data_IF_281202703906
#
_entry.id   IF_281202703906
#
_cell.length_a   1.000
_cell.length_b   1.000
_cell.length_c   1.000
_cell.angle_alpha   90.00
_cell.angle_beta   90.00
_cell.angle_gamma   90.00
#
_symmetry.space_group_name_H-M   'P 1'
#
loop_
_entity.id
_entity.type
_entity.pdbx_description
1 polymer ?
#
# COMPACT_ATOMS: atom_id res chain seq x y z
N UNK A 1 25.41 -28.65 -16.83
CA UNK A 1 24.22 -28.03 -16.30
C UNK A 1 23.47 -26.66 -16.85
N UNK A 2 22.17 -27.16 -17.77
CA UNK A 2 21.14 -26.50 -18.38
C UNK A 2 20.92 -25.17 -17.81
N UNK A 3 20.67 -24.27 -18.39
CA UNK A 3 19.90 -22.61 -18.62
C UNK A 3 19.06 -23.11 -17.90
N UNK A 4 18.34 -24.10 -18.19
CA UNK A 4 16.53 -23.88 -17.47
C UNK A 4 16.50 -24.37 -16.01
N UNK A 5 17.64 -24.91 -15.49
CA UNK A 5 17.80 -25.45 -14.25
C UNK A 5 18.04 -23.65 -13.51
N UNK A 6 19.08 -23.22 -14.08
CA UNK A 6 19.78 -21.69 -13.83
C UNK A 6 18.49 -21.01 -13.08
N UNK A 7 17.80 -20.60 -14.61
CA UNK A 7 16.51 -19.70 -14.28
C UNK A 7 15.66 -20.28 -13.53
N UNK A 8 15.11 -21.49 -13.30
CA UNK A 8 14.12 -21.67 -12.31
C UNK A 8 14.68 -21.61 -10.89
N UNK A 9 16.22 -21.83 -10.61
CA UNK A 9 16.77 -21.26 -9.53
C UNK A 9 16.64 -20.16 -8.62
N UNK A 10 17.03 -18.95 -10.16
CA UNK A 10 17.00 -17.79 -10.08
C UNK A 10 15.21 -17.05 -9.92
N UNK A 11 14.25 -17.88 -10.40
CA UNK A 11 13.14 -17.76 -9.95
C UNK A 11 12.36 -17.60 -8.66
N UNK A 12 12.76 -18.86 -8.01
CA UNK A 12 12.54 -19.11 -6.76
C UNK A 12 13.01 -18.60 -5.97
N UNK A 13 14.32 -17.90 -6.17
CA UNK A 13 15.02 -17.08 -4.95
C UNK A 13 13.80 -16.44 -4.75
N UNK A 14 13.23 -15.64 -3.17
CA UNK A 14 12.35 -15.01 -2.80
C UNK A 14 12.67 -13.52 -3.11
N UNK A 15 13.92 -12.44 -3.36
CA UNK A 15 14.01 -11.67 -3.91
C UNK A 15 13.36 -11.38 -5.19
N UNK A 16 13.26 -11.87 -5.93
CA UNK A 16 13.01 -11.83 -7.11
C UNK A 16 11.54 -12.17 -7.05
N UNK A 17 10.83 -13.19 -6.54
CA UNK A 17 9.39 -13.27 -6.59
C UNK A 17 8.77 -12.23 -5.37
N UNK A 18 9.25 -11.80 -4.73
CA UNK A 18 8.38 -10.15 -3.96
C UNK A 18 8.30 -9.61 -4.96
N UNK A 19 9.38 -9.07 -5.77
CA UNK A 19 9.35 -7.91 -6.81
C UNK A 19 8.65 -8.32 -7.71
N UNK A 20 8.04 -9.42 -8.05
CA UNK A 20 7.57 -9.71 -8.99
C UNK A 20 6.27 -9.90 -8.78
N UNK A 21 5.71 -9.75 -7.67
CA UNK A 21 4.28 -10.75 -7.01
C UNK A 21 3.67 -8.54 -6.35
N UNK A 22 4.98 -8.08 -6.23
CA UNK A 22 4.55 -6.47 -5.93
C UNK A 22 4.09 -5.76 -6.95
N UNK A 23 4.89 -5.77 -8.10
CA UNK A 23 4.65 -5.27 -9.02
C UNK A 23 2.97 -5.79 -9.87
N UNK A 24 2.90 -6.73 -9.77
CA UNK A 24 1.21 -7.49 -10.40
C UNK A 24 0.35 -6.53 -9.72
N UNK A 25 0.74 -6.76 -8.19
CA UNK A 25 -0.38 -5.86 -6.89
C UNK A 25 -0.49 -5.14 -7.58
N UNK A 26 0.80 -4.03 -7.60
CA UNK A 26 0.63 -2.47 -7.89
C UNK A 26 -0.05 -2.27 -9.02
N UNK A 27 0.06 -2.89 -10.19
CA UNK A 27 -0.19 -2.99 -11.59
C UNK A 27 -2.18 -2.94 -11.73
N UNK A 28 -2.77 -4.12 -10.57
CA UNK A 28 -3.90 -4.79 -10.45
C UNK A 28 -4.69 -3.56 -9.97
N UNK A 29 -3.94 -2.89 -8.54
CA UNK A 29 -4.82 -2.17 -7.72
C UNK A 29 -4.89 -0.73 -8.36
N UNK A 30 -3.87 -0.33 -8.79
CA UNK A 30 -3.91 1.01 -9.90
C UNK A 30 -5.22 1.05 -10.82
N UNK A 31 -5.56 -0.24 -11.64
CA UNK A 31 -6.64 0.10 -12.22
C UNK A 31 -8.12 -0.17 -11.10
N UNK A 32 -8.04 -0.47 -10.47
CA UNK A 32 -9.00 -0.54 -8.71
C UNK A 32 -9.72 0.81 -8.73
N UNK A 33 -8.78 1.44 -8.38
CA UNK A 33 -8.58 3.16 -8.15
C UNK A 33 -8.72 3.74 -9.05
N UNK A 34 -8.39 3.50 -10.61
CA UNK A 34 -8.72 4.45 -11.37
C UNK A 34 -10.56 4.06 -11.86
N UNK A 35 -10.51 2.90 -12.17
CA UNK A 35 -12.34 2.31 -11.64
C UNK A 35 -13.19 3.54 -10.50
N UNK A 36 -12.73 2.93 -9.73
CA UNK A 36 -12.76 4.12 -8.16
C UNK A 36 -13.29 5.66 -8.78
N UNK A 37 -12.37 6.00 -8.95
CA UNK A 37 -12.02 7.47 -9.65
C UNK A 37 -12.58 7.65 -10.49
N UNK A 38 -12.96 7.07 -11.94
CA UNK A 38 -13.74 7.55 -13.16
C UNK A 38 -15.58 7.07 -13.22
N UNK A 39 -15.72 6.04 -12.26
CA UNK A 39 -17.02 5.38 -11.85
C UNK A 39 -17.82 6.01 -10.88
N UNK A 40 -16.99 6.72 -9.80
CA UNK A 40 -17.91 6.74 -8.56
C UNK A 40 -17.41 9.13 -8.88
N UNK A 41 -16.16 9.64 -8.69
CA UNK A 41 -15.79 10.87 -7.97
C UNK A 41 -15.99 11.62 -9.27
N UNK A 42 -15.81 11.25 -10.95
CA UNK A 42 -15.91 11.87 -12.01
C UNK A 42 -18.07 12.40 -11.89
N UNK A 43 -18.45 11.36 -11.92
CA UNK A 43 -19.70 11.71 -11.64
C UNK A 43 -20.33 12.05 -10.53
N UNK A 44 -19.94 12.29 -9.62
CA UNK A 44 -20.04 13.48 -8.47
C UNK A 44 -19.34 14.83 -8.61
N UNK A 45 -18.70 14.93 -9.06
CA UNK A 45 -18.14 16.11 -9.51
C UNK A 45 -18.81 16.53 -10.66
N UNK A 46 -19.31 15.87 -11.47
CA UNK A 46 -20.12 16.44 -12.74
C UNK A 46 -21.57 17.13 -12.28
N UNK A 47 -22.07 16.48 -11.01
CA UNK A 47 -22.98 17.12 -10.28
C UNK A 47 -23.63 18.49 -9.69
N UNK A 48 -21.82 18.59 -9.00
CA UNK A 48 -21.27 19.72 -8.01
C UNK A 48 -20.94 20.86 -8.88
N UNK A 49 -20.33 20.52 -10.08
CA UNK A 49 -19.90 21.59 -10.89
C UNK A 49 -19.76 21.36 -12.13
N UNK A 50 -20.06 21.81 -13.34
CA UNK A 50 -19.64 21.54 -14.51
C UNK A 50 -18.38 21.75 -14.81
N UNK A 51 -16.90 21.59 -14.09
CA UNK A 51 -16.34 20.89 -14.85
C UNK A 51 -15.21 19.94 -15.68
N UNK A 52 -16.53 20.29 -16.73
CA UNK A 52 -15.77 19.40 -18.13
C UNK A 52 -15.31 20.94 -19.35
N UNK A 53 -13.71 20.44 -18.59
CA UNK A 53 -13.36 21.71 -19.27
C UNK A 53 -12.86 21.04 -20.63
N UNK A 54 -13.02 20.01 -21.39
CA UNK A 54 -13.00 18.79 -22.06
C UNK A 54 -13.25 19.71 -23.82
N UNK A 55 -14.23 20.50 -23.44
CA UNK A 55 -14.74 20.96 -24.91
C UNK A 55 -13.93 22.63 -24.86
N UNK A 56 -12.64 23.45 -24.04
CA UNK A 56 -11.76 24.09 -24.46
C UNK A 56 -10.22 23.69 -25.38
N UNK A 57 -10.86 24.01 -26.54
CA UNK A 57 -9.73 23.73 -27.72
C UNK A 57 -9.37 25.20 -28.24
N UNK A 58 -8.01 25.48 -28.24
CA UNK A 58 -7.81 26.61 -29.02
C UNK A 58 -7.38 26.43 -30.02
N UNK A 59 -7.79 26.66 -31.48
CA UNK A 59 -7.32 25.96 -33.05
C UNK A 59 -6.56 27.32 -33.57
N UNK A 60 -5.16 26.40 -33.23
CA UNK A 60 -3.68 27.78 -33.78
C UNK A 60 -3.84 26.78 -35.36
N UNK A 61 -3.80 27.29 -35.95
CA UNK A 61 -2.93 27.06 -37.21
C UNK A 61 -3.12 25.60 -37.72
N UNK A 62 -4.14 25.20 -37.66
CA UNK A 62 -4.13 24.00 -38.57
C UNK A 62 -3.93 22.73 -37.12
N UNK A 63 -3.85 23.06 -36.08
CA UNK A 63 -3.16 21.98 -35.04
C UNK A 63 -4.66 22.04 -34.06
N UNK A 64 -5.34 21.08 -33.46
CA UNK A 64 -6.58 20.96 -32.30
C UNK A 64 -5.84 20.95 -31.54
N UNK A 65 -5.10 21.87 -30.47
CA UNK A 65 -4.45 21.49 -29.30
C UNK A 65 -5.87 21.98 -27.93
N UNK A 66 -5.70 20.48 -27.27
CA UNK A 66 -6.69 20.18 -26.34
C UNK A 66 -6.46 20.12 -25.06
N UNK A 67 -6.26 21.36 -24.36
CA UNK A 67 -5.45 21.72 -23.14
C UNK A 67 -6.75 20.94 -22.18
N UNK A 68 -8.12 21.44 -22.38
CA UNK A 68 -8.98 21.00 -21.62
C UNK A 68 -9.02 19.55 -20.97
N UNK A 69 -8.62 18.39 -21.91
CA UNK A 69 -8.64 17.63 -21.51
C UNK A 69 -7.19 17.23 -21.15
N UNK A 70 -5.79 17.62 -21.00
CA UNK A 70 -4.90 17.59 -19.86
C UNK A 70 -4.99 18.14 -18.52
N UNK A 71 -6.09 19.29 -18.61
CA UNK A 71 -6.25 19.88 -17.21
C UNK A 71 -7.13 19.10 -16.39
N UNK A 72 -8.34 18.14 -17.23
CA UNK A 72 -8.75 16.70 -16.84
C UNK A 72 -8.52 15.88 -15.78
N UNK A 73 -6.77 15.43 -16.79
CA UNK A 73 -6.39 14.15 -16.59
C UNK A 73 -5.82 14.45 -15.02
N UNK A 74 -5.27 15.81 -15.16
CA UNK A 74 -4.34 16.51 -13.98
C UNK A 74 -5.24 16.54 -12.83
N UNK A 75 -6.36 16.46 -13.09
CA UNK A 75 -7.87 16.62 -11.89
C UNK A 75 -7.73 15.64 -11.25
N UNK A 76 -8.53 14.43 -12.51
CA UNK A 76 -8.19 12.73 -11.95
C UNK A 76 -7.30 12.33 -11.46
N UNK A 77 -6.01 12.94 -11.52
CA UNK A 77 -4.80 12.40 -10.87
C UNK A 77 -4.54 12.45 -10.04
N UNK A 78 -5.27 13.78 -9.62
CA UNK A 78 -4.97 14.17 -8.13
C UNK A 78 -6.05 14.26 -7.24
N UNK A 79 -6.87 13.39 -7.56
CA UNK A 79 -8.09 12.62 -6.89
C UNK A 79 -7.88 11.43 -6.77
N UNK A 80 -7.14 10.92 -7.66
CA UNK A 80 -6.76 9.43 -7.92
C UNK A 80 -5.65 9.58 -6.27
N UNK A 81 -4.91 10.23 -6.38
CA UNK A 81 -3.90 10.14 -5.20
C UNK A 81 -4.15 10.47 -3.70
N UNK A 82 -5.66 11.38 -3.40
CA UNK A 82 -6.18 11.75 -2.57
C UNK A 82 -6.87 10.53 -2.03
N UNK A 83 -7.72 9.51 -2.65
CA UNK A 83 -8.33 8.95 -2.83
C UNK A 83 -7.19 7.48 -1.92
N UNK A 84 -6.34 7.01 -3.34
CA UNK A 84 -5.25 6.30 -2.60
C UNK A 84 -4.51 6.46 -1.51
N UNK A 85 -4.56 7.78 -0.65
CA UNK A 85 -4.17 8.65 0.36
C UNK A 85 -4.64 8.14 1.68
N UNK A 86 -6.40 8.48 1.51
CA UNK A 86 -7.45 8.35 2.65
C UNK A 86 -7.43 6.68 2.75
N UNK A 87 -7.82 5.80 1.31
CA UNK A 87 -7.88 4.59 1.50
C UNK A 87 -6.93 3.50 1.93
N UNK A 88 -5.27 3.92 1.18
CA UNK A 88 -4.40 2.58 1.96
C UNK A 88 -3.70 3.34 3.08
N UNK A 89 -3.26 4.76 3.19
CA UNK A 89 -2.19 5.17 3.69
C UNK A 89 -3.20 5.43 5.55
N UNK A 90 -3.98 5.79 5.69
CA UNK A 90 -4.30 6.37 6.49
C UNK A 90 -4.88 4.95 7.21
N UNK A 91 -5.13 3.87 6.87
CA UNK A 91 -5.36 2.58 7.48
C UNK A 91 -4.09 1.58 7.76
N UNK A 92 -3.04 1.91 6.75
CA UNK A 92 -1.87 1.20 6.71
C UNK A 92 -1.11 2.17 8.19
N UNK A 93 -1.20 3.49 8.21
CA UNK A 93 -0.78 3.59 9.84
C UNK A 93 -1.66 3.33 10.81
N UNK A 94 -2.73 2.85 10.54
CA UNK A 94 -3.04 2.57 11.94
C UNK A 94 -3.12 1.40 12.55
N UNK A 95 -3.01 0.57 11.02
CA UNK A 95 -2.35 -1.11 11.42
C UNK A 95 -1.41 -1.10 11.70
N UNK A 96 0.00 -0.30 11.36
CA UNK A 96 1.21 -0.21 11.38
C UNK A 96 1.25 0.02 13.11
N UNK A 97 0.90 0.78 13.56
CA UNK A 97 0.68 1.26 15.01
C UNK A 97 0.35 0.10 15.57
N UNK A 98 -0.84 -0.40 15.55
CA UNK A 98 -1.21 -1.58 16.16
C UNK A 98 -0.24 -3.25 16.34
N UNK A 99 0.57 -3.22 15.32
CA UNK A 99 1.46 -4.05 15.04
C UNK A 99 2.80 -4.09 15.69
N UNK A 100 2.98 -2.51 16.36
CA UNK A 100 4.48 -2.13 16.83
C UNK A 100 3.80 -2.28 18.74
N UNK A 101 2.47 -2.22 18.55
CA UNK A 101 2.20 -2.79 19.84
C UNK A 101 2.48 -4.46 20.56
N UNK A 102 2.05 -4.85 19.43
CA UNK A 102 2.09 -6.75 19.59
C UNK A 102 3.65 -6.85 19.74
N UNK A 103 4.29 -6.26 18.84
CA UNK A 103 6.01 -6.17 18.82
C UNK A 103 6.88 -5.94 20.12
N UNK A 104 6.42 -4.63 20.58
CA UNK A 104 7.08 -4.51 21.34
C UNK A 104 6.43 -5.23 23.00
N UNK A 105 5.49 -5.61 23.06
CA UNK A 105 4.95 -6.97 23.65
C UNK A 105 5.75 -7.81 24.19
N UNK A 106 7.13 -8.03 23.70
CA UNK A 106 7.80 -9.62 23.74
C UNK A 106 8.58 -9.35 24.15
N UNK A 107 9.21 -10.10 25.73
CA UNK A 107 9.87 -10.12 26.40
C UNK A 107 10.92 -11.31 26.33
N UNK A 108 12.09 -10.84 26.50
CA UNK A 108 13.06 -12.42 26.31
C UNK A 108 13.28 -13.14 27.98
N UNK A 109 13.23 -14.43 28.38
CA UNK A 109 12.95 -14.84 29.72
C UNK A 109 14.80 -15.08 30.09
N UNK A 110 14.67 -14.71 31.26
CA UNK A 110 16.22 -14.75 31.54
C UNK A 110 16.95 -16.35 31.92
N UNK A 111 15.94 -17.37 32.44
CA UNK A 111 16.25 -18.37 32.43
C UNK A 111 16.28 -19.51 31.39
N UNK A 112 15.04 -19.38 30.75
CA UNK A 112 14.98 -20.06 29.17
C UNK A 112 15.02 -19.36 27.88
N UNK A 113 15.89 -18.21 27.75
CA UNK A 113 15.81 -17.38 26.74
C UNK A 113 14.82 -17.52 26.03
N UNK A 114 13.92 -18.04 25.79
CA UNK A 114 12.90 -18.46 25.03
C UNK A 114 11.63 -16.25 25.20
N UNK A 115 11.37 -16.24 23.80
CA UNK A 115 10.47 -15.05 24.06
C UNK A 115 9.12 -15.32 24.51
N UNK A 116 8.50 -14.45 25.19
CA UNK A 116 7.43 -14.64 26.08
C UNK A 116 6.48 -12.89 26.00
N UNK A 117 5.02 -12.96 25.97
CA UNK A 117 4.58 -12.27 25.75
C UNK A 117 4.67 -11.36 27.18
N UNK A 118 4.71 -9.98 27.22
CA UNK A 118 4.90 -8.48 28.00
C UNK A 118 3.96 -9.10 29.55
N UNK A 119 2.77 -9.42 29.10
CA UNK A 119 1.69 -9.75 29.95
C UNK A 119 1.68 -10.70 30.87
N UNK A 120 2.60 -11.98 30.61
CA UNK A 120 2.77 -13.17 31.46
C UNK A 120 2.87 -12.95 32.84
N UNK A 121 2.82 -12.93 33.65
CA UNK A 121 3.10 -13.80 35.36
C UNK A 121 4.17 -15.28 35.37
N UNK A 122 4.16 -16.26 34.13
CA UNK A 122 4.50 -17.37 34.57
C UNK A 122 4.97 -17.51 33.08
N UNK A 123 6.23 -18.30 32.85
CA UNK A 123 6.90 -18.45 31.39
C UNK A 123 6.02 -20.38 31.21
N UNK A 124 5.47 -19.77 30.03
CA UNK A 124 5.16 -21.06 29.53
C UNK A 124 5.88 -22.39 29.41
N UNK A 125 7.48 -21.90 29.09
CA UNK A 125 8.33 -23.03 28.58
C UNK A 125 9.00 -23.66 29.87
N UNK A 126 9.73 -22.81 31.33
CA UNK A 126 9.96 -23.36 32.24
C UNK A 126 9.32 -22.85 33.58
N UNK A 127 8.12 -22.23 33.52
CA UNK A 127 6.93 -22.00 34.55
C UNK A 127 7.82 -21.41 35.55
N UNK A 128 8.91 -20.36 35.79
CA UNK A 128 9.12 -19.87 36.62
C UNK A 128 8.58 -18.48 36.81
N UNK A 129 8.56 -18.13 37.77
CA UNK A 129 7.59 -16.85 37.98
C UNK A 129 8.42 -15.35 37.41
N UNK A 130 8.30 -14.64 36.66
CA UNK A 130 8.71 -13.32 36.13
C UNK A 130 9.63 -13.04 37.49
N UNK A 131 10.93 -12.44 37.28
CA UNK A 131 11.02 -11.72 38.20
C UNK A 131 12.06 -10.30 37.14
N UNK A 132 10.49 -8.97 37.26
CA UNK A 132 10.52 -7.77 36.24
C UNK A 132 12.18 -6.93 36.99
N UNK A 133 12.78 -7.13 35.93
CA UNK A 133 14.13 -5.73 35.74
C UNK A 133 13.67 -5.33 34.34
N UNK A 134 13.14 -4.38 34.41
CA UNK A 134 13.18 -3.78 33.11
C UNK A 134 14.52 -2.99 32.95
N UNK A 135 15.11 -2.75 31.72
CA UNK A 135 15.43 -1.74 31.13
C UNK A 135 14.97 -0.82 30.47
#
# INVERSE_FOLDING_TARGET
MGLLRDFRHYLFTARALDLAIGVVIGVAFGTVIKSFVDNLVSPLMSVIGNFDFSELSVTLRGGEFFYGRFINDVIAFLLVAVTVFLAVVRPKRSYEAKLEEDAESTVTCDACLSTIPAAARRCAFCREERTVVGV
#
